data_IF_068750984613
#
_entry.id   IF_068750984613
#
_cell.length_a   1.000
_cell.length_b   1.000
_cell.length_c   1.000
_cell.angle_alpha   90.00
_cell.angle_beta   90.00
_cell.angle_gamma   90.00
#
_symmetry.space_group_name_H-M   'P 1'
#
loop_
_entity.id
_entity.type
_entity.pdbx_description
1 polymer ?
#
# COMPACT_ATOMS: atom_id res chain seq x y z
N UNK A 1 12.63 2.70 4.20
CA UNK A 1 12.48 3.42 2.98
C UNK A 1 11.73 2.54 2.20
N UNK A 2 10.58 3.26 1.62
CA UNK A 2 9.74 2.41 0.89
C UNK A 2 10.59 1.85 -0.52
N UNK A 3 9.53 0.80 -0.78
CA UNK A 3 10.36 0.41 -2.58
C UNK A 3 10.52 1.50 -3.59
N UNK A 4 11.37 1.92 -3.62
CA UNK A 4 12.14 3.23 -4.63
C UNK A 4 11.09 2.28 -6.24
N UNK A 5 9.99 3.28 -6.51
CA UNK A 5 9.50 3.50 -8.03
C UNK A 5 10.23 3.22 -8.98
N UNK A 6 10.93 2.12 -9.00
CA UNK A 6 11.68 2.35 -10.50
C UNK A 6 10.78 2.25 -11.69
N UNK A 7 11.18 2.83 -12.79
CA UNK A 7 10.04 2.95 -13.91
C UNK A 7 10.01 1.50 -14.48
N UNK A 8 9.42 1.17 -15.49
CA UNK A 8 9.00 0.29 -16.03
C UNK A 8 9.86 -0.47 -16.71
N UNK A 9 10.67 0.80 -17.46
CA UNK A 9 11.97 0.55 -18.29
C UNK A 9 12.98 0.03 -18.01
N UNK A 10 13.54 0.78 -16.51
CA UNK A 10 14.61 0.31 -16.04
C UNK A 10 14.48 -1.52 -15.63
N UNK A 11 12.89 -1.91 -14.97
CA UNK A 11 12.88 -3.05 -15.05
C UNK A 11 13.00 -3.90 -15.82
N UNK A 12 12.49 -3.52 -17.49
CA UNK A 12 12.25 -4.42 -18.41
C UNK A 12 14.03 -4.38 -18.60
N UNK A 13 15.67 -3.48 -19.00
CA UNK A 13 16.67 -3.51 -19.18
C UNK A 13 17.33 -4.55 -18.05
N UNK A 14 17.07 -4.30 -16.97
CA UNK A 14 17.91 -5.22 -15.88
C UNK A 14 17.06 -6.79 -16.22
N UNK A 15 15.83 -6.77 -16.92
CA UNK A 15 15.43 -8.09 -17.05
C UNK A 15 16.35 -8.78 -18.04
N UNK A 16 16.39 -8.21 -18.99
CA UNK A 16 17.03 -8.56 -20.84
C UNK A 16 18.34 -8.92 -20.10
N UNK A 17 19.29 -7.62 -18.98
CA UNK A 17 21.10 -7.91 -18.90
C UNK A 17 20.79 -9.26 -17.92
N UNK A 18 19.83 -9.94 -17.79
CA UNK A 18 20.01 -11.02 -16.70
C UNK A 18 19.74 -12.26 -17.37
N UNK A 19 18.77 -12.06 -18.20
CA UNK A 19 18.55 -12.86 -19.74
C UNK A 19 20.18 -13.39 -20.64
N UNK A 20 21.19 -12.17 -20.40
CA UNK A 20 21.98 -12.73 -21.14
C UNK A 20 23.10 -12.92 -19.85
N UNK A 21 22.74 -13.68 -19.30
CA UNK A 21 23.45 -13.68 -18.11
C UNK A 21 24.65 -12.90 -17.38
N UNK A 22 24.79 -11.59 -17.22
CA UNK A 22 25.50 -10.87 -16.57
C UNK A 22 25.44 -10.70 -14.88
N UNK A 23 25.90 -10.52 -14.16
CA UNK A 23 25.93 -10.57 -12.60
C UNK A 23 25.51 -9.43 -12.64
N UNK A 24 24.66 -9.80 -11.07
CA UNK A 24 23.75 -8.79 -10.10
C UNK A 24 24.82 -7.18 -9.61
N UNK A 25 25.99 -7.46 -9.72
CA UNK A 25 27.17 -6.36 -9.49
C UNK A 25 27.21 -5.50 -10.32
N UNK A 26 27.25 -6.62 -11.70
CA UNK A 26 27.60 -5.29 -12.63
C UNK A 26 26.41 -4.86 -13.58
N UNK A 27 25.10 -5.22 -13.47
CA UNK A 27 23.63 -5.03 -13.66
C UNK A 27 23.88 -3.61 -12.76
N UNK A 28 23.89 -4.40 -11.12
CA UNK A 28 23.89 -2.48 -10.49
C UNK A 28 24.77 -1.69 -10.72
N UNK A 29 25.87 -1.78 -10.92
CA UNK A 29 26.66 -0.66 -10.99
C UNK A 29 26.24 -0.08 -12.39
N UNK A 30 25.65 -0.41 -13.84
CA UNK A 30 25.57 -0.37 -14.77
C UNK A 30 24.23 0.90 -14.60
N UNK A 31 23.18 0.35 -13.73
CA UNK A 31 21.72 0.78 -13.65
C UNK A 31 21.38 1.40 -12.56
N UNK A 32 21.23 0.77 -10.99
CA UNK A 32 21.25 1.19 -9.73
C UNK A 32 22.42 0.48 -8.91
N UNK A 33 21.72 -0.24 -8.45
CA UNK A 33 22.44 -1.24 -7.22
C UNK A 33 21.67 -2.82 -6.86
N UNK A 34 22.87 -3.72 -6.79
CA UNK A 34 23.27 -4.79 -6.35
C UNK A 34 21.49 -5.35 -5.52
N UNK A 35 21.24 -4.64 -4.91
CA UNK A 35 20.18 -4.99 -4.07
C UNK A 35 18.50 -4.75 -4.70
N UNK A 36 19.12 -3.83 -5.77
CA UNK A 36 17.38 -3.54 -6.67
C UNK A 36 17.44 -4.33 -7.41
N UNK A 37 19.04 -4.69 -8.18
CA UNK A 37 18.14 -6.22 -8.87
C UNK A 37 17.82 -7.34 -8.69
N UNK A 38 18.76 -7.76 -6.75
CA UNK A 38 18.32 -8.63 -6.34
C UNK A 38 16.70 -8.77 -5.99
N UNK A 39 16.06 -7.68 -6.00
CA UNK A 39 14.64 -7.42 -5.62
C UNK A 39 13.56 -7.61 -6.63
N UNK A 40 14.26 -7.24 -7.75
CA UNK A 40 13.55 -7.30 -9.30
C UNK A 40 13.66 -9.07 -9.73
N UNK A 41 14.14 -9.68 -9.60
CA UNK A 41 14.91 -11.35 -9.51
C UNK A 41 13.65 -11.87 -9.06
N UNK A 42 13.97 -11.42 -7.74
CA UNK A 42 13.01 -11.81 -6.51
C UNK A 42 11.35 -11.72 -7.28
N UNK A 43 11.11 -10.48 -7.55
CA UNK A 43 9.54 -10.10 -8.05
C UNK A 43 8.89 -10.92 -9.25
N UNK A 44 10.40 -11.07 -9.86
CA UNK A 44 10.02 -11.66 -11.52
C UNK A 44 9.78 -12.99 -11.17
N UNK A 45 10.49 -13.64 -10.43
CA UNK A 45 10.45 -15.68 -10.08
C UNK A 45 9.06 -15.52 -9.22
N UNK A 46 8.43 -14.95 -8.58
CA UNK A 46 7.10 -15.40 -7.95
C UNK A 46 6.27 -14.86 -9.13
N UNK A 47 6.68 -14.01 -9.84
CA UNK A 47 5.44 -14.35 -10.67
C UNK A 47 5.50 -15.13 -12.21
N UNK A 48 6.28 -16.03 -12.25
CA UNK A 48 6.73 -16.92 -13.43
C UNK A 48 6.91 -16.20 -14.90
N UNK A 49 7.06 -16.59 -15.73
CA UNK A 49 7.91 -16.59 -17.11
C UNK A 49 6.80 -15.95 -17.85
N UNK A 50 6.30 -14.70 -18.49
CA UNK A 50 5.23 -13.91 -19.09
C UNK A 50 3.99 -13.56 -18.40
N UNK A 51 3.86 -13.36 -16.76
CA UNK A 51 3.34 -12.72 -16.24
C UNK A 51 3.85 -11.47 -15.56
N UNK A 52 2.54 -10.45 -16.30
CA UNK A 52 2.68 -9.17 -15.76
C UNK A 52 1.80 -9.28 -14.29
N UNK A 53 2.55 -8.71 -13.48
CA UNK A 53 2.21 -8.59 -12.14
C UNK A 53 0.21 -7.51 -12.20
N UNK A 54 -0.77 -7.75 -12.30
CA UNK A 54 -1.76 -7.30 -11.65
C UNK A 54 -1.25 -6.29 -10.69
N UNK A 55 -1.41 -5.01 -11.76
CA UNK A 55 -1.70 -3.84 -10.42
C UNK A 55 -2.66 -3.83 -9.74
N UNK A 56 -2.54 -4.56 -8.13
CA UNK A 56 -3.74 -3.76 -7.58
C UNK A 56 -4.39 -2.93 -7.57
N UNK A 57 -5.89 -2.87 -7.93
CA UNK A 57 -6.39 -1.73 -8.42
C UNK A 57 -6.63 -1.11 -6.61
N UNK A 58 -6.25 0.39 -7.08
CA UNK A 58 -5.86 0.67 -5.34
C UNK A 58 -7.54 0.44 -4.66
N UNK A 59 -7.32 -0.57 -3.84
CA UNK A 59 -8.47 -0.93 -2.69
C UNK A 59 -7.87 0.43 -1.74
N UNK A 60 -8.85 1.32 -2.11
CA UNK A 60 -8.29 2.71 -1.25
C UNK A 60 -8.21 1.78 0.34
N UNK A 61 -7.32 2.19 1.44
CA UNK A 61 -7.34 2.01 2.96
C UNK A 61 -8.63 2.10 3.27
N UNK A 62 -9.31 1.03 4.01
CA UNK A 62 -10.61 1.86 4.80
C UNK A 62 -10.32 2.74 5.29
N UNK A 63 -10.87 3.74 5.41
CA UNK A 63 -10.49 5.11 6.18
C UNK A 63 -11.07 4.72 7.90
N UNK A 64 -10.51 3.96 8.17
CA UNK A 64 -10.59 4.08 9.80
C UNK A 64 -10.63 5.72 9.95
N UNK A 65 -11.70 5.57 11.63
CA UNK A 65 -11.92 6.87 11.66
C UNK A 65 -10.79 7.19 12.69
N UNK A 66 -10.11 8.24 13.24
CA UNK A 66 -8.73 8.91 13.55
C UNK A 66 -9.12 8.68 15.24
N UNK A 67 -7.78 8.04 16.15
CA UNK A 67 -8.02 7.94 17.24
C UNK A 67 -8.64 9.29 18.11
N UNK A 68 -8.35 10.17 17.62
CA UNK A 68 -9.32 11.43 18.38
C UNK A 68 -10.90 10.63 18.62
N UNK A 69 -11.09 10.97 17.34
CA UNK A 69 -12.83 10.46 17.06
C UNK A 69 -12.87 9.08 17.96
N UNK A 70 -12.34 7.93 17.61
CA UNK A 70 -12.84 6.95 18.89
C UNK A 70 -12.94 7.54 20.10
N UNK A 71 -11.81 7.87 20.70
CA UNK A 71 -11.69 8.27 22.07
C UNK A 71 -13.04 9.23 22.24
N UNK A 72 -13.55 9.92 21.51
CA UNK A 72 -14.60 10.35 21.76
C UNK A 72 -16.12 9.65 21.84
N UNK A 73 -16.30 8.66 20.38
CA UNK A 73 -17.08 7.76 20.33
C UNK A 73 -17.19 6.76 22.14
N UNK A 74 -15.96 6.26 21.87
CA UNK A 74 -15.97 5.46 23.52
C UNK A 74 -16.51 6.56 24.91
N UNK A 75 -16.19 7.55 25.05
CA UNK A 75 -16.56 8.55 26.40
C UNK A 75 -18.08 8.43 26.19
N UNK A 76 -19.12 8.64 25.00
CA UNK A 76 -20.52 8.79 24.80
C UNK A 76 -21.13 7.22 25.40
N UNK A 77 -20.63 6.34 24.50
CA UNK A 77 -21.26 4.97 24.97
C UNK A 77 -20.73 4.59 26.19
N UNK A 78 -19.79 4.98 27.13
CA UNK A 78 -19.64 4.90 28.23
C UNK A 78 -20.13 5.72 29.32
N UNK A 79 -21.23 7.05 29.02
CA UNK A 79 -22.10 7.98 29.49
C UNK A 79 -23.05 7.36 29.27
N UNK A 80 -23.41 6.67 27.99
CA UNK A 80 -24.90 6.51 27.99
C UNK A 80 -24.70 4.99 27.10
N UNK A 81 -24.56 3.73 28.29
CA UNK A 81 -24.80 2.49 27.20
C UNK A 81 -25.38 1.72 26.44
N UNK A 82 -26.71 2.31 26.49
CA UNK A 82 -27.64 2.07 25.60
C UNK A 82 -28.09 3.05 24.46
N UNK A 83 -27.12 3.96 24.26
CA UNK A 83 -27.20 4.67 22.89
C UNK A 83 -27.17 4.25 21.52
N UNK A 84 -28.15 4.33 20.78
CA UNK A 84 -28.03 3.78 19.31
C UNK A 84 -27.00 4.48 18.62
N UNK A 85 -26.58 3.62 17.45
CA UNK A 85 -25.94 4.33 16.51
C UNK A 85 -26.23 4.78 15.47
N UNK A 86 -27.53 5.48 15.58
CA UNK A 86 -28.07 6.68 14.89
C UNK A 86 -27.63 7.66 16.31
N UNK A 87 -28.18 7.75 17.27
CA UNK A 87 -28.34 8.96 17.99
C UNK A 87 -26.56 9.51 18.34
N UNK A 88 -25.95 8.77 18.43
CA UNK A 88 -24.33 8.82 18.57
C UNK A 88 -24.12 9.88 17.48
N UNK A 89 -24.88 9.37 16.14
CA UNK A 89 -24.22 10.22 14.59
C UNK A 89 -25.20 11.31 14.68
N UNK A 90 -26.25 11.23 14.99
CA UNK A 90 -26.75 12.85 15.38
C UNK A 90 -26.38 13.42 15.94
N UNK A 91 -25.81 12.98 17.59
CA UNK A 91 -24.77 14.15 18.70
C UNK A 91 -23.15 14.62 17.78
N UNK A 92 -22.53 13.36 17.56
CA UNK A 92 -20.91 13.82 16.71
C UNK A 92 -20.66 13.93 15.13
N UNK A 93 -22.00 14.65 14.76
CA UNK A 93 -22.49 14.68 12.98
C UNK A 93 -21.55 15.74 12.45
N UNK A 94 -20.70 16.64 13.28
CA UNK A 94 -19.59 17.49 12.71
C UNK A 94 -18.64 16.47 12.58
N UNK A 95 -18.12 15.19 13.92
CA UNK A 95 -17.11 14.59 13.22
C UNK A 95 -17.33 13.52 12.91
N UNK A 96 -18.08 12.86 12.32
CA UNK A 96 -18.75 11.64 11.64
C UNK A 96 -18.85 12.14 10.06
N UNK A 97 -19.05 13.17 9.73
CA UNK A 97 -19.64 13.72 8.74
C UNK A 97 -18.85 13.23 7.24
N UNK A 98 -17.21 13.32 7.67
CA UNK A 98 -16.51 12.64 6.64
C UNK A 98 -16.02 11.42 6.32
N UNK A 99 -16.80 10.90 7.03
CA UNK A 99 -16.57 8.92 7.57
C UNK A 99 -17.99 8.19 7.02
N UNK A 100 -18.92 9.48 6.51
CA UNK A 100 -20.04 9.15 6.09
C UNK A 100 -20.70 9.14 4.36
N UNK A 101 -19.64 8.71 3.90
CA UNK A 101 -20.03 9.05 2.47
C UNK A 101 -20.26 7.92 1.77
N UNK A 102 -21.12 6.72 1.76
CA UNK A 102 -21.55 6.05 1.26
C UNK A 102 -22.51 6.43 0.50
#
# INVERSE_FOLDING_TARGET
>A
MGPSKLYMQEKSIIMTLVGEALSNREIGRKLRSEAAVRGIKKAAAVLGTGAAPERKKGTGRKRKTQPRTDKLLEREVKKDPFITAKELKEAQHDVLREVSHI
#
